data_IF_229301155395
#
_entry.id   IF_229301155395
#
_cell.length_a   1.000
_cell.length_b   1.000
_cell.length_c   1.000
_cell.angle_alpha   90.00
_cell.angle_beta   90.00
_cell.angle_gamma   90.00
#
_symmetry.space_group_name_H-M   'P 1'
#
loop_
_entity.id
_entity.type
_entity.pdbx_description
1 polymer ?
#
# COMPACT_ATOMS: atom_id res chain seq x y z
N UNK A 1 -16.66 34.12 18.90
CA UNK A 1 -17.51 33.75 19.41
C UNK A 1 -18.07 33.26 20.49
N UNK A 2 -18.66 33.35 21.55
CA UNK A 2 -18.61 32.74 22.99
C UNK A 2 -19.90 31.33 22.67
N UNK A 3 -19.52 30.02 23.73
CA UNK A 3 -20.62 29.11 23.38
C UNK A 3 -21.95 29.28 23.76
N UNK A 4 -22.26 30.79 24.46
CA UNK A 4 -23.45 31.23 24.62
C UNK A 4 -24.60 31.56 23.60
N UNK A 5 -23.46 32.72 22.43
CA UNK A 5 -23.93 33.13 21.16
C UNK A 5 -24.01 31.40 20.25
N UNK A 6 -23.26 30.37 20.42
CA UNK A 6 -23.28 29.68 19.28
C UNK A 6 -24.45 29.14 19.86
N UNK A 7 -25.09 28.48 21.28
CA UNK A 7 -26.17 27.92 21.47
C UNK A 7 -27.74 28.25 20.81
N UNK A 8 -27.53 29.60 20.90
CA UNK A 8 -28.80 30.76 20.69
C UNK A 8 -28.73 30.51 19.18
N UNK A 9 -27.62 30.45 18.52
CA UNK A 9 -27.78 30.78 16.77
C UNK A 9 -28.64 29.15 16.54
N UNK A 10 -27.98 27.74 17.09
CA UNK A 10 -28.57 26.71 16.91
C UNK A 10 -30.23 26.35 17.26
N UNK A 11 -30.68 26.98 18.18
CA UNK A 11 -31.76 27.52 18.77
C UNK A 11 -32.97 28.44 17.85
N UNK A 12 -32.34 29.37 17.07
CA UNK A 12 -32.65 29.81 16.36
C UNK A 12 -33.62 29.86 15.06
N UNK A 13 -34.50 30.17 15.10
CA UNK A 13 -35.54 29.49 13.63
C UNK A 13 -34.85 29.81 12.31
N UNK A 14 -34.25 30.12 12.53
CA UNK A 14 -33.22 30.59 10.92
C UNK A 14 -32.26 30.09 10.67
N UNK A 15 -32.13 29.10 11.77
CA UNK A 15 -31.09 27.64 11.48
C UNK A 15 -32.04 27.00 11.04
N UNK A 16 -33.17 26.40 11.60
CA UNK A 16 -33.90 25.45 11.11
C UNK A 16 -34.15 25.44 9.56
N UNK A 17 -34.65 26.89 9.21
CA UNK A 17 -35.24 27.34 7.44
C UNK A 17 -33.60 26.48 7.31
N UNK A 18 -32.17 27.37 7.13
CA UNK A 18 -31.16 26.88 6.62
C UNK A 18 -30.84 25.52 6.13
N UNK A 19 -31.52 24.45 7.73
CA UNK A 19 -30.82 23.10 7.66
C UNK A 19 -32.15 22.38 6.65
N UNK A 20 -33.64 22.98 6.92
CA UNK A 20 -34.44 22.34 5.79
C UNK A 20 -34.06 22.30 4.20
N UNK A 21 -33.81 23.62 3.91
CA UNK A 21 -33.15 23.68 2.63
C UNK A 21 -31.74 22.99 2.16
N UNK A 22 -31.03 22.78 3.54
CA UNK A 22 -29.74 21.46 2.84
C UNK A 22 -30.28 20.09 3.39
N UNK A 23 -31.30 19.55 3.50
CA UNK A 23 -31.55 18.12 4.56
C UNK A 23 -32.41 18.19 2.88
N UNK A 24 -32.20 18.07 1.49
CA UNK A 24 -32.86 17.61 0.43
C UNK A 24 -31.54 16.71 -0.19
N UNK A 25 -30.34 16.54 0.57
CA UNK A 25 -29.23 15.86 -0.27
C UNK A 25 -28.70 14.36 0.86
N UNK A 26 -29.66 14.36 2.17
CA UNK A 26 -29.72 13.51 2.58
C UNK A 26 -31.26 13.09 3.44
N UNK A 27 -31.85 11.72 3.02
CA UNK A 27 -33.11 11.60 3.31
C UNK A 27 -32.40 10.89 4.70
N UNK A 28 -33.45 12.22 5.48
CA UNK A 28 -33.29 11.78 6.93
C UNK A 28 -33.55 10.07 6.83
N UNK A 29 -32.41 9.47 7.40
CA UNK A 29 -32.73 7.60 8.01
C UNK A 29 -33.60 7.13 8.71
N UNK A 30 -34.89 6.36 8.06
CA UNK A 30 -35.79 6.01 9.31
C UNK A 30 -35.56 5.66 10.22
N UNK A 31 -36.04 6.01 11.40
CA UNK A 31 -35.63 5.53 12.67
C UNK A 31 -36.15 3.95 12.80
N UNK A 32 -37.06 3.63 11.89
CA UNK A 32 -36.85 1.93 11.91
C UNK A 32 -35.87 1.05 10.91
N UNK A 33 -35.29 2.24 10.00
CA UNK A 33 -34.30 1.71 9.82
C UNK A 33 -33.42 0.90 10.46
N UNK A 34 -32.87 1.83 11.52
CA UNK A 34 -32.19 1.28 12.37
C UNK A 34 -32.79 -0.09 13.46
N UNK A 35 -33.74 0.19 13.55
CA UNK A 35 -34.48 -1.10 14.49
C UNK A 35 -34.55 -2.25 13.62
N UNK A 36 -34.85 -2.14 12.21
CA UNK A 36 -35.06 -3.06 11.53
C UNK A 36 -33.42 -3.97 11.30
N UNK A 37 -32.73 -4.26 11.87
CA UNK A 37 -31.31 -4.43 11.68
C UNK A 37 -31.37 -6.32 11.20
N UNK A 38 -32.23 -6.88 11.14
CA UNK A 38 -33.09 -8.23 10.41
C UNK A 38 -33.15 -7.46 8.88
N UNK A 39 -33.41 -7.20 8.26
CA UNK A 39 -34.07 -6.89 6.99
C UNK A 39 -33.04 -6.13 6.36
N UNK A 40 -32.24 -5.46 6.82
CA UNK A 40 -30.77 -4.96 6.62
C UNK A 40 -30.02 -5.74 6.19
N UNK A 41 -29.78 -6.76 6.76
CA UNK A 41 -28.91 -8.02 6.83
C UNK A 41 -29.07 -8.38 4.93
N UNK A 42 -28.74 -7.27 4.27
CA UNK A 42 -27.40 -7.44 3.21
C UNK A 42 -26.86 -8.53 3.55
N UNK A 43 -27.09 -10.13 3.23
CA UNK A 43 -25.66 -11.14 3.51
C UNK A 43 -24.21 -10.21 2.99
N UNK A 44 -23.55 -9.56 3.80
CA UNK A 44 -22.69 -9.67 3.36
C UNK A 44 -21.89 -11.34 3.76
N UNK A 45 -21.70 -11.82 3.11
CA UNK A 45 -21.27 -13.04 3.23
C UNK A 45 -19.86 -13.30 3.26
N UNK A 46 -19.33 -13.63 4.78
CA UNK A 46 -17.49 -13.22 5.40
C UNK A 46 -16.74 -12.77 4.58
N UNK A 47 -16.52 -13.29 3.23
CA UNK A 47 -16.10 -13.10 2.30
C UNK A 47 -16.20 -11.62 1.25
N UNK A 48 -17.46 -11.15 1.28
CA UNK A 48 -17.69 -9.56 1.29
C UNK A 48 -17.37 -8.71 2.35
N UNK A 49 -16.91 -8.95 3.49
CA UNK A 49 -16.48 -7.98 4.51
C UNK A 49 -14.93 -8.41 4.59
N UNK A 50 -14.48 -9.36 4.10
CA UNK A 50 -12.95 -9.20 4.11
C UNK A 50 -12.66 -8.72 2.76
N UNK A 51 -13.37 -8.83 1.32
CA UNK A 51 -13.09 -7.92 0.29
C UNK A 51 -13.12 -6.31 0.66
N UNK A 52 -14.35 -6.17 1.77
CA UNK A 52 -14.13 -4.82 1.72
C UNK A 52 -13.20 -4.23 3.20
N UNK A 53 -12.89 -4.92 3.71
CA UNK A 53 -11.60 -4.62 4.79
C UNK A 53 -10.34 -4.47 3.60
N UNK A 54 -9.84 -5.28 2.51
CA UNK A 54 -9.14 -5.90 1.58
C UNK A 54 -8.97 -4.48 1.15
N UNK A 55 -10.44 -3.48 0.34
CA UNK A 55 -10.18 -2.40 -0.71
C UNK A 55 -9.25 -1.47 0.31
N UNK A 56 -10.36 -1.25 1.58
CA UNK A 56 -9.59 -0.19 2.94
C UNK A 56 -8.51 -0.33 3.08
N UNK A 57 -7.93 -1.40 3.34
CA UNK A 57 -6.88 -1.21 3.97
C UNK A 57 -5.45 -1.23 2.54
N UNK A 58 -5.79 -1.39 1.24
CA UNK A 58 -5.06 -0.88 0.18
C UNK A 58 -5.09 0.44 -0.10
N UNK A 59 -6.33 1.18 0.56
CA UNK A 59 -6.08 2.97 0.04
C UNK A 59 -5.40 3.14 1.55
N UNK A 60 -5.77 2.37 2.72
CA UNK A 60 -4.87 2.82 3.91
C UNK A 60 -2.83 2.34 3.74
N UNK A 61 -2.78 1.69 2.76
CA UNK A 61 -0.79 1.31 2.45
C UNK A 61 -0.66 2.38 1.33
N UNK A 62 -0.90 3.45 1.56
CA UNK A 62 -0.72 4.60 0.88
C UNK A 62 -0.22 5.79 1.74
N UNK A 63 -0.79 5.81 2.87
CA UNK A 63 -0.56 6.39 4.14
C UNK A 63 0.78 6.17 4.98
N UNK A 64 0.71 4.19 5.34
CA UNK A 64 1.42 3.51 6.46
C UNK A 64 2.87 3.66 5.28
N UNK A 65 3.03 3.12 4.30
CA UNK A 65 4.47 2.89 3.52
C UNK A 65 5.54 3.96 3.59
N UNK A 66 5.15 5.16 3.27
CA UNK A 66 6.19 6.58 3.28
C UNK A 66 6.22 6.50 4.87
N UNK A 67 6.00 6.70 5.71
CA UNK A 67 6.26 6.02 7.15
C UNK A 67 7.16 5.13 7.48
N UNK A 68 6.94 3.99 6.90
CA UNK A 68 7.55 2.34 7.10
C UNK A 68 9.23 3.06 6.63
N UNK A 69 9.17 3.55 5.54
CA UNK A 69 10.39 3.98 4.67
C UNK A 69 11.27 5.11 5.63
N UNK A 70 10.63 6.00 6.34
CA UNK A 70 11.08 6.87 7.15
C UNK A 70 11.74 6.02 8.62
N UNK A 71 11.20 5.24 8.86
CA UNK A 71 11.16 4.72 10.08
C UNK A 71 12.41 3.83 9.86
N UNK A 72 12.86 2.73 8.87
CA UNK A 72 13.91 2.32 8.47
C UNK A 72 14.91 3.06 7.75
N UNK A 73 14.52 4.12 7.10
CA UNK A 73 16.07 5.48 7.30
C UNK A 73 16.49 5.59 8.50
N UNK A 74 15.63 6.17 9.71
CA UNK A 74 15.36 6.68 10.90
C UNK A 74 16.56 5.89 11.65
N UNK A 75 16.25 4.00 11.52
CA UNK A 75 17.44 3.13 12.36
C UNK A 75 18.35 3.49 11.66
N UNK A 76 18.44 3.23 10.11
CA UNK A 76 19.37 3.13 9.61
C UNK A 76 20.71 4.20 9.91
N UNK A 77 20.20 5.95 9.79
CA UNK A 77 20.85 6.98 10.88
C UNK A 77 21.19 6.92 12.12
N UNK A 78 20.23 5.70 12.92
CA UNK A 78 20.71 6.18 14.51
C UNK A 78 20.22 7.14 15.34
N UNK A 79 18.90 7.58 14.48
CA UNK A 79 18.24 8.81 14.88
C UNK A 79 16.66 7.84 15.61
N UNK A 80 16.22 8.83 16.40
CA UNK A 80 15.06 8.23 16.95
C UNK A 80 13.63 8.29 16.16
N UNK A 81 13.25 7.38 15.95
CA UNK A 81 12.19 6.55 15.09
C UNK A 81 10.93 7.75 15.33
N UNK A 82 10.73 8.46 14.19
CA UNK A 82 9.43 9.15 14.40
C UNK A 82 8.23 8.51 14.80
N UNK A 83 7.57 8.79 15.71
CA UNK A 83 6.08 8.73 16.20
C UNK A 83 4.77 9.09 14.93
N UNK A 84 4.19 8.11 15.17
CA UNK A 84 3.29 7.99 14.04
C UNK A 84 2.31 9.06 13.56
N UNK A 85 2.07 9.63 15.20
CA UNK A 85 1.16 11.06 15.28
C UNK A 85 1.85 12.14 14.67
N UNK A 86 3.02 12.57 14.89
CA UNK A 86 4.08 13.68 13.90
C UNK A 86 4.31 13.11 12.96
N UNK A 87 4.05 11.77 11.86
CA UNK A 87 4.01 11.84 10.75
C UNK A 87 2.73 11.99 10.39
N UNK A 88 2.05 11.42 11.00
CA UNK A 88 0.58 12.11 9.99
C UNK A 88 0.36 13.47 9.94
N UNK A 89 0.93 14.28 11.20
CA UNK A 89 0.52 16.09 11.01
C UNK A 89 1.75 16.21 10.00
N UNK A 90 2.73 16.14 10.29
CA UNK A 90 3.53 16.64 8.83
C UNK A 90 2.93 16.35 7.32
N UNK A 91 2.34 14.91 7.30
CA UNK A 91 2.14 14.66 5.61
C UNK A 91 0.89 15.28 5.98
N UNK A 92 -0.19 15.33 6.57
CA UNK A 92 -0.97 16.33 6.37
C UNK A 92 -1.13 17.87 6.32
N UNK A 93 0.01 18.19 6.71
CA UNK A 93 0.41 19.74 6.29
C UNK A 93 1.24 19.94 5.18
N UNK A 94 1.33 18.76 4.62
CA UNK A 94 2.22 18.60 3.33
C UNK A 94 1.01 18.63 2.35
N UNK A 95 0.31 18.01 2.14
CA UNK A 95 -0.96 17.58 1.60
C UNK A 95 -1.58 19.02 1.25
N UNK A 96 -1.88 19.41 2.86
CA UNK A 96 -2.81 20.80 2.16
C UNK A 96 -2.08 21.88 1.99
N UNK A 97 -0.79 21.75 1.72
CA UNK A 97 0.16 22.85 1.19
C UNK A 97 0.21 22.98 -0.01
N UNK A 98 -0.79 22.02 -1.05
CA UNK A 98 -0.74 22.34 -2.41
C UNK A 98 0.49 21.51 -3.05
N UNK A 99 1.89 20.95 -2.02
CA UNK A 99 1.80 19.73 -2.76
C UNK A 99 1.59 18.48 -3.34
N UNK A 100 0.71 18.88 -4.03
CA UNK A 100 0.29 17.29 -4.99
C UNK A 100 1.16 15.70 -4.46
N UNK A 101 0.00 15.21 -4.30
CA UNK A 101 0.72 13.46 -4.20
C UNK A 101 2.24 13.12 -5.11
N UNK A 102 1.90 13.81 -6.15
CA UNK A 102 3.00 13.88 -7.43
C UNK A 102 4.19 14.07 -7.27
N UNK A 103 4.55 14.80 -5.82
CA UNK A 103 5.69 14.99 -5.80
C UNK A 103 6.54 14.07 -5.18
N UNK A 104 6.16 13.11 -4.46
CA UNK A 104 6.77 11.65 -3.96
C UNK A 104 7.01 11.17 -4.58
N UNK A 105 6.00 10.99 -6.38
CA UNK A 105 6.60 10.18 -7.05
C UNK A 105 7.42 10.50 -8.05
N UNK A 106 7.48 12.20 -8.62
CA UNK A 106 8.59 12.21 -9.63
C UNK A 106 10.04 12.11 -9.56
N UNK A 107 10.35 11.98 -8.31
CA UNK A 107 11.69 11.69 -7.91
C UNK A 107 13.03 10.43 -7.92
N UNK A 108 11.65 9.75 -8.00
CA UNK A 108 11.85 7.92 -7.91
C UNK A 108 10.44 7.30 -7.96
N UNK A 109 9.43 6.48 -8.78
CA UNK A 109 8.37 6.09 -8.80
C UNK A 109 9.00 4.83 -8.29
N UNK A 110 7.98 3.97 -7.53
CA UNK A 110 7.64 2.79 -6.71
C UNK A 110 8.63 1.67 -7.33
N UNK A 111 9.30 1.49 -8.34
CA UNK A 111 9.66 0.80 -9.04
C UNK A 111 11.41 1.44 -9.68
N UNK A 112 11.70 2.69 -9.05
CA UNK A 112 12.86 3.32 -9.49
C UNK A 112 14.10 2.88 -8.58
N UNK A 113 14.00 2.40 -7.14
CA UNK A 113 14.91 2.30 -6.22
C UNK A 113 15.09 0.60 -6.06
N UNK A 114 14.52 -0.20 -6.46
CA UNK A 114 15.26 -1.90 -5.96
C UNK A 114 15.49 -2.04 -6.66
N UNK A 115 16.54 -1.56 -7.58
CA UNK A 115 17.49 -2.32 -8.69
C UNK A 115 18.96 -1.48 -8.47
N UNK A 116 19.31 -0.14 -7.59
CA UNK A 116 20.62 0.76 -7.20
C UNK A 116 21.31 0.22 -6.24
N UNK A 117 22.09 -1.06 -5.36
CA UNK A 117 22.62 -0.92 -4.24
C UNK A 117 23.87 -1.16 -4.61
N UNK A 118 24.05 0.26 -4.95
CA UNK A 118 25.76 0.65 -5.38
C UNK A 118 26.49 0.69 -3.98
N UNK A 119 27.47 -0.69 -3.60
CA UNK A 119 28.27 -0.57 -3.01
C UNK A 119 29.68 -0.15 -3.34
N UNK A 120 29.62 1.19 -2.48
CA UNK A 120 31.17 1.38 -2.11
C UNK A 120 31.73 1.83 -3.17
N UNK A 121 32.47 3.52 -3.48
CA UNK A 121 33.41 3.36 -2.32
C UNK A 121 33.74 5.16 -2.15
N UNK A 122 34.45 5.27 -1.19
CA UNK A 122 35.60 6.48 -0.56
C UNK A 122 35.91 7.61 -1.61
N UNK A 123 35.57 8.53 -1.20
CA UNK A 123 36.69 10.03 -1.41
C UNK A 123 37.59 10.44 -2.77
N UNK A 124 36.70 11.50 -2.98
CA UNK A 124 38.19 12.63 -3.96
C UNK A 124 38.99 11.69 -5.07
N UNK A 125 38.38 12.12 -6.37
CA UNK A 125 38.73 12.24 -7.67
C UNK A 125 38.40 13.05 -9.09
N UNK A 126 38.41 14.07 -9.35
CA UNK A 126 37.79 14.40 -10.94
C UNK A 126 37.85 13.52 -11.85
N UNK A 127 36.84 13.06 -12.29
CA UNK A 127 37.00 12.31 -13.47
C UNK A 127 35.74 12.89 -14.45
N UNK A 128 36.79 13.06 -15.49
CA UNK A 128 36.33 13.32 -16.90
C UNK A 128 35.08 12.41 -17.71
N UNK A 129 34.38 13.44 -18.28
CA UNK A 129 33.16 12.42 -19.00
C UNK A 129 33.61 11.09 -20.12
N UNK A 130 33.35 9.89 -19.96
CA UNK A 130 33.17 9.08 -20.81
C UNK A 130 31.66 8.47 -20.81
N UNK A 131 30.77 8.78 -21.70
CA UNK A 131 29.66 8.56 -21.85
C UNK A 131 29.85 6.95 -22.51
N UNK A 132 29.80 6.27 -21.49
CA UNK A 132 29.65 4.45 -21.39
C UNK A 132 28.28 3.80 -21.01
N UNK A 133 26.95 4.94 -21.80
CA UNK A 133 25.38 3.60 -21.42
C UNK A 133 25.62 2.89 -21.44
N UNK A 134 25.82 1.89 -20.23
CA UNK A 134 25.26 0.69 -20.00
C UNK A 134 23.91 0.91 -19.84
N UNK A 135 23.43 0.55 -20.71
CA UNK A 135 21.55 0.59 -20.51
C UNK A 135 21.75 -0.24 -20.15
N UNK A 136 21.20 -1.09 -18.55
CA UNK A 136 20.81 -2.41 -17.91
C UNK A 136 19.50 -2.64 -18.87
N UNK A 137 19.61 -3.35 -20.08
CA UNK A 137 18.42 -3.57 -20.69
C UNK A 137 18.22 -5.25 -20.21
N UNK A 138 17.22 -5.05 -19.43
CA UNK A 138 16.67 -6.20 -19.30
C UNK A 138 16.44 -7.14 -20.74
N UNK A 139 17.00 -7.44 -21.16
CA UNK A 139 17.64 -8.41 -22.44
C UNK A 139 16.04 -9.23 -22.43
N UNK A 140 15.00 -8.75 -23.47
CA UNK A 140 13.34 -9.14 -23.65
C UNK A 140 13.18 -10.60 -23.48
N UNK A 141 14.39 -11.41 -23.75
CA UNK A 141 14.67 -12.75 -24.48
C UNK A 141 15.12 -13.73 -23.21
N UNK A 142 15.01 -13.84 -21.75
CA UNK A 142 15.32 -14.85 -20.92
C UNK A 142 14.38 -14.48 -19.43
N UNK A 143 13.23 -14.80 -19.40
CA UNK A 143 12.56 -14.58 -18.53
C UNK A 143 12.58 -15.55 -17.11
N UNK A 144 13.95 -16.39 -17.55
CA UNK A 144 14.71 -17.04 -16.32
C UNK A 144 15.55 -16.60 -15.76
N UNK A 145 16.24 -15.02 -16.11
CA UNK A 145 17.10 -13.81 -15.47
C UNK A 145 16.32 -13.73 -13.88
N UNK A 146 14.82 -13.63 -14.08
CA UNK A 146 13.88 -13.11 -12.71
C UNK A 146 14.18 -14.63 -11.51
N UNK A 147 14.14 -15.74 -12.02
CA UNK A 147 14.01 -17.29 -11.11
C UNK A 147 15.85 -17.54 -10.72
N UNK A 148 16.55 -16.95 -11.33
CA UNK A 148 17.77 -17.04 -10.53
C UNK A 148 18.24 -16.15 -10.07
N UNK A 149 18.13 -14.71 -10.38
CA UNK A 149 17.71 -13.91 -9.14
C UNK A 149 17.28 -13.84 -8.04
N UNK A 150 15.88 -14.34 -8.14
CA UNK A 150 15.48 -15.05 -6.66
C UNK A 150 16.17 -16.19 -6.03
N UNK A 151 16.67 -17.55 -6.80
CA UNK A 151 17.31 -18.31 -6.05
C UNK A 151 18.75 -18.33 -5.49
N UNK A 152 19.11 -17.15 -6.08
CA UNK A 152 20.62 -15.95 -5.09
C UNK A 152 20.31 -15.51 -3.83
N UNK A 153 19.47 -14.50 -4.46
CA UNK A 153 18.96 -14.09 -2.97
C UNK A 153 18.57 -14.68 -2.14
N UNK A 154 17.71 -15.92 -2.35
CA UNK A 154 17.15 -16.66 -1.37
C UNK A 154 18.44 -18.10 -0.99
N UNK A 155 19.31 -18.05 -1.46
CA UNK A 155 20.58 -19.02 -1.08
C UNK A 155 19.71 -20.37 -1.46
N UNK A 156 19.29 -20.71 -2.13
CA UNK A 156 18.54 -21.61 -2.48
C UNK A 156 19.09 -23.20 -3.29
N UNK A 157 19.42 -24.15 -2.80
CA UNK A 157 19.95 -25.56 -3.20
C UNK A 157 19.64 -25.63 -5.25
N UNK A 158 20.74 -26.07 -5.91
CA UNK A 158 20.82 -25.80 -7.17
C UNK A 158 19.46 -26.49 -7.53
N UNK A 159 19.34 -28.18 -6.74
CA UNK A 159 18.01 -28.86 -6.97
C UNK A 159 16.77 -27.81 -7.10
N UNK A 160 16.37 -26.91 -6.09
CA UNK A 160 15.38 -26.11 -6.07
C UNK A 160 15.11 -25.24 -6.65
N UNK A 161 16.48 -24.81 -7.28
CA UNK A 161 16.69 -23.63 -8.31
C UNK A 161 16.10 -24.42 -9.88
N UNK A 162 16.76 -25.48 -9.56
CA UNK A 162 15.53 -26.59 -11.03
C UNK A 162 14.41 -26.34 -11.19
N UNK A 163 13.71 -27.03 -9.59
CA UNK A 163 12.02 -26.94 -9.80
C UNK A 163 11.44 -25.42 -10.20
N UNK A 164 12.30 -24.59 -9.60
CA UNK A 164 11.89 -22.93 -9.89
C UNK A 164 11.91 -22.89 -11.28
N UNK A 165 12.64 -22.90 -12.02
CA UNK A 165 12.71 -22.92 -13.37
C UNK A 165 11.52 -24.04 -13.99
N UNK A 166 11.51 -24.94 -13.55
CA UNK A 166 10.48 -25.95 -13.89
C UNK A 166 9.55 -25.26 -13.73
N UNK A 167 8.66 -24.85 -12.62
CA UNK A 167 7.53 -24.37 -12.39
C UNK A 167 7.39 -22.61 -13.51
N UNK A 168 8.44 -22.05 -13.40
CA UNK A 168 8.08 -20.89 -14.25
C UNK A 168 7.48 -21.47 -15.70
N UNK A 169 8.03 -22.37 -16.53
CA UNK A 169 8.10 -22.82 -17.78
C UNK A 169 6.15 -23.73 -17.99
N UNK A 170 5.57 -23.70 -16.69
CA UNK A 170 4.28 -24.77 -16.97
C UNK A 170 3.63 -23.36 -17.12
N UNK A 171 1.99 -23.96 -17.57
CA UNK A 171 1.06 -23.67 -18.72
C UNK A 171 0.46 -22.89 -16.82
N UNK A 172 -0.59 -21.81 -17.20
CA UNK A 172 -0.62 -21.56 -16.12
C UNK A 172 -1.96 -22.43 -15.04
N UNK A 173 -2.72 -23.10 -16.23
CA UNK A 173 -3.03 -24.28 -15.18
C UNK A 173 -2.93 -25.42 -14.47
N UNK A 174 -1.50 -25.94 -15.12
CA UNK A 174 -0.63 -26.80 -14.03
C UNK A 174 -0.08 -26.13 -13.13
N UNK A 175 0.81 -24.63 -12.91
CA UNK A 175 0.99 -23.83 -11.63
C UNK A 175 -0.36 -23.83 -11.03
N UNK A 176 -1.56 -23.47 -11.27
CA UNK A 176 -2.68 -23.80 -10.20
C UNK A 176 -2.85 -24.77 -9.82
N UNK A 177 -2.87 -25.75 -10.65
CA UNK A 177 -3.39 -27.51 -10.13
C UNK A 177 -1.77 -27.88 -8.99
N UNK A 178 -0.86 -27.49 -9.20
CA UNK A 178 0.68 -27.49 -8.23
C UNK A 178 0.49 -26.80 -7.12
N UNK A 179 -0.31 -25.60 -7.29
CA UNK A 179 -0.44 -24.83 -5.81
C UNK A 179 -1.41 -25.50 -5.02
N UNK A 180 -2.49 -25.68 -5.77
CA UNK A 180 -3.66 -26.59 -5.40
C UNK A 180 -3.11 -27.50 -3.95
N UNK A 181 -2.38 -28.10 -4.72
CA UNK A 181 -1.57 -29.66 -4.38
C UNK A 181 -1.05 -29.45 -3.43
N UNK A 182 0.08 -28.59 -3.31
CA UNK A 182 0.79 -27.88 -2.21
C UNK A 182 -0.01 -27.42 -0.94
N UNK A 183 -1.02 -26.52 -1.17
CA UNK A 183 -2.19 -26.33 0.03
C UNK A 183 -3.04 -27.52 0.26
N UNK A 184 -3.49 -28.44 -0.14
CA UNK A 184 -4.01 -29.54 0.23
C UNK A 184 -3.29 -30.21 1.43
N UNK A 185 -1.36 -30.79 0.61
CA UNK A 185 -0.49 -31.10 1.81
C UNK A 185 -0.19 -30.55 3.13
N UNK A 186 -0.55 -29.35 2.91
CA UNK A 186 0.22 -28.27 4.31
C UNK A 186 -0.90 -28.34 5.01
N UNK A 187 -2.28 -28.58 4.93
CA UNK A 187 -3.36 -28.84 5.19
C UNK A 187 -3.30 -30.33 5.84
N UNK A 188 -2.86 -31.08 5.39
CA UNK A 188 -2.78 -32.44 5.99
C UNK A 188 -1.78 -32.67 7.14
N UNK A 189 -1.15 -31.78 6.85
CA UNK A 189 0.52 -31.79 7.82
C UNK A 189 0.35 -31.12 8.92
N UNK A 190 -0.95 -30.53 9.55
CA UNK A 190 -1.53 -29.54 10.40
C UNK A 190 -2.26 -30.34 11.48
N UNK A 191 -2.73 -31.28 10.99
CA UNK A 191 -3.88 -32.64 11.89
C UNK A 191 -2.86 -33.26 12.71
#
# INVERSE_FOLDING_TARGET
MTLAAAQRHELSASHGEKVEGVSMWEPQPDFNAWMDATTSRVESSPWALQEFDKRRHVDALKDSIPFWREQIEAADRGVEIPRWEDFLERFSAKENGGGGWDDWGTGGGWGADIGRVGYSQTASGKVSASSNGKSDGWSDGDGHSFVDEIAFKSSVSEERRQEMHAFYKMSTDEKVSRIQELVYRLHEQSQ
#
